data_IF_917350481484
#
_entry.id   IF_917350481484
#
_cell.length_a   1.000
_cell.length_b   1.000
_cell.length_c   1.000
_cell.angle_alpha   90.00
_cell.angle_beta   90.00
_cell.angle_gamma   90.00
#
_symmetry.space_group_name_H-M   'P 1'
#
loop_
_entity.id
_entity.type
_entity.pdbx_description
1 polymer ?
#
# COMPACT_ATOMS: atom_id res chain seq x y z
N UNK A 1 -5.39 7.43 25.64
CA UNK A 1 -4.06 6.93 25.82
C UNK A 1 -4.23 5.21 25.96
N UNK A 2 -3.66 5.28 24.27
CA UNK A 2 -3.61 3.80 24.35
C UNK A 2 -2.34 3.48 23.49
N UNK A 3 -1.63 3.21 23.53
CA UNK A 3 0.00 2.75 23.27
C UNK A 3 -0.28 1.33 22.65
N UNK A 4 0.34 1.85 21.35
CA UNK A 4 0.57 0.31 20.52
C UNK A 4 1.69 -0.13 19.95
N UNK A 5 2.56 0.21 20.88
CA UNK A 5 4.23 -0.59 20.34
C UNK A 5 4.42 -1.74 20.12
N UNK A 6 3.58 -1.47 18.49
CA UNK A 6 4.52 -2.91 18.13
C UNK A 6 5.62 -2.86 17.66
N UNK A 7 6.40 -4.13 18.01
CA UNK A 7 8.04 -4.22 18.02
C UNK A 7 7.92 -4.43 15.71
N UNK A 8 9.20 -4.00 15.87
CA UNK A 8 9.41 -3.58 14.09
C UNK A 8 9.47 -5.56 13.44
N UNK A 9 8.89 -5.44 12.60
CA UNK A 9 9.02 -5.38 11.41
C UNK A 9 7.94 -4.75 10.74
N UNK A 10 8.07 -3.00 10.48
CA UNK A 10 6.87 -2.27 10.23
C UNK A 10 6.51 -2.18 8.90
N UNK A 11 6.23 -2.83 8.37
CA UNK A 11 5.77 -2.68 7.44
C UNK A 11 4.04 -2.43 7.62
N UNK A 12 3.61 -1.49 7.11
CA UNK A 12 2.18 -1.48 7.85
C UNK A 12 1.18 -0.74 6.05
N UNK A 13 -0.06 -1.63 6.28
CA UNK A 13 -0.70 -1.25 5.28
C UNK A 13 -1.95 -0.14 5.96
N UNK A 14 -2.41 0.39 5.67
CA UNK A 14 -3.38 1.28 6.14
C UNK A 14 -4.66 1.74 5.28
N UNK A 15 -5.67 1.26 5.95
CA UNK A 15 -6.87 1.49 4.57
C UNK A 15 -7.32 2.46 5.00
N UNK A 16 -8.35 3.17 4.21
CA UNK A 16 -9.24 4.45 4.41
C UNK A 16 -10.65 4.11 3.39
N UNK A 17 -11.17 3.66 3.66
CA UNK A 17 -12.89 4.04 2.62
C UNK A 17 -13.05 5.39 2.57
N UNK A 18 -13.19 5.16 1.46
CA UNK A 18 -13.83 7.25 0.60
C UNK A 18 -14.52 6.09 0.23
N UNK A 19 -16.10 7.46 0.13
CA UNK A 19 -17.45 6.79 -0.26
C UNK A 19 -16.85 7.41 -1.47
N UNK A 20 -16.82 6.22 -2.08
CA UNK A 20 -16.12 6.07 -4.18
C UNK A 20 -16.80 4.66 -4.32
N UNK A 21 -15.99 4.47 -5.78
CA UNK A 21 -16.30 3.28 -6.14
C UNK A 21 -15.15 1.80 -5.91
N UNK A 22 -13.84 2.68 -5.13
CA UNK A 22 -12.71 1.66 -4.95
C UNK A 22 -12.17 2.05 -3.63
N UNK A 23 -11.96 0.76 -2.63
CA UNK A 23 -10.90 1.10 -1.55
C UNK A 23 -9.38 1.25 -2.06
N UNK A 24 -9.07 2.40 -1.07
CA UNK A 24 -8.08 2.81 -0.99
C UNK A 24 -7.24 2.55 0.21
N UNK A 25 -5.92 1.92 -0.15
CA UNK A 25 -4.68 1.61 0.54
C UNK A 25 -3.99 2.37 0.24
N UNK A 26 -2.96 2.37 1.88
CA UNK A 26 -1.96 3.57 1.87
C UNK A 26 -0.85 2.43 2.36
N UNK A 27 0.12 2.21 1.69
CA UNK A 27 1.29 1.10 2.26
C UNK A 27 2.17 2.20 2.59
N UNK A 28 2.99 1.44 3.49
CA UNK A 28 4.44 1.73 4.06
C UNK A 28 5.44 0.63 4.18
N UNK A 29 6.51 0.44 3.14
CA UNK A 29 7.35 -0.10 2.67
C UNK A 29 9.02 0.18 2.97
N UNK A 30 10.10 0.01 3.86
CA UNK A 30 11.56 0.24 3.16
C UNK A 30 11.59 -0.16 1.96
N UNK A 31 12.46 0.81 1.14
CA UNK A 31 12.85 0.42 -0.55
C UNK A 31 13.53 -0.89 -0.26
N UNK A 32 13.89 -1.48 0.62
CA UNK A 32 15.33 -2.30 0.72
C UNK A 32 14.66 -4.08 0.84
N UNK A 33 12.88 -4.18 0.96
CA UNK A 33 11.56 -4.92 1.39
C UNK A 33 10.88 -4.76 0.10
N UNK A 34 11.02 -3.76 -0.45
CA UNK A 34 9.20 -4.02 -0.81
C UNK A 34 9.17 -5.11 -2.44
N UNK A 35 10.23 -5.62 -2.51
CA UNK A 35 9.69 -6.99 -3.56
C UNK A 35 9.61 -7.78 -2.78
N UNK A 36 9.53 -8.06 -0.97
CA UNK A 36 8.86 -9.14 -0.39
C UNK A 36 7.60 -8.37 0.13
N UNK A 37 7.79 -7.19 0.96
CA UNK A 37 6.58 -6.46 1.16
C UNK A 37 5.29 -6.61 0.55
N UNK A 38 5.94 -5.90 -0.60
CA UNK A 38 4.95 -5.15 -1.16
C UNK A 38 3.30 -6.71 -1.88
N UNK A 39 4.28 -7.26 -2.10
CA UNK A 39 3.43 -9.06 -2.32
C UNK A 39 2.78 -9.38 -1.35
N UNK A 40 3.58 -9.64 -0.15
CA UNK A 40 2.28 -10.30 1.35
C UNK A 40 1.64 -9.19 1.53
N UNK A 41 1.63 -8.15 1.54
CA UNK A 41 0.90 -6.97 2.56
C UNK A 41 -0.03 -7.08 1.46
N UNK A 42 -0.28 -6.39 0.04
CA UNK A 42 -1.11 -6.74 -0.93
C UNK A 42 -2.37 -8.05 -0.92
N UNK A 43 -1.52 -9.07 -0.94
CA UNK A 43 -2.37 -10.47 -1.09
C UNK A 43 -3.11 -10.05 0.33
N UNK A 44 -2.55 -9.95 1.67
CA UNK A 44 -3.61 -9.97 2.67
C UNK A 44 -5.00 -9.17 3.03
N UNK A 45 -4.56 -8.01 1.80
CA UNK A 45 -5.50 -6.45 1.95
C UNK A 45 -6.26 -7.29 0.79
N UNK A 46 -6.02 -8.01 -0.07
CA UNK A 46 -7.02 -8.56 -1.48
C UNK A 46 -8.07 -9.69 -0.64
N UNK A 47 -7.36 -10.39 0.18
CA UNK A 47 -8.22 -10.85 0.89
C UNK A 47 -9.19 -10.77 2.04
N UNK A 48 -9.01 -9.55 2.59
CA UNK A 48 -9.23 -9.24 3.70
C UNK A 48 -10.31 -8.48 3.52
N UNK A 49 -10.27 -7.29 2.07
CA UNK A 49 -11.35 -6.35 1.89
C UNK A 49 -11.92 -6.50 -0.18
N UNK A 50 -11.09 -7.05 -0.98
CA UNK A 50 -10.97 -7.06 -2.06
C UNK A 50 -12.08 -8.22 -2.92
N UNK A 51 -13.34 -9.15 -1.61
CA UNK A 51 -13.84 -9.99 -2.70
C UNK A 51 -14.64 -9.72 -3.98
N UNK A 52 -15.47 -8.38 -3.82
CA UNK A 52 -15.88 -7.45 -4.77
C UNK A 52 -15.67 -6.09 -5.53
N UNK A 53 -14.53 -5.23 -5.01
CA UNK A 53 -14.10 -3.85 -5.30
C UNK A 53 -12.87 -4.18 -5.74
N UNK A 54 -12.25 -2.79 -6.79
CA UNK A 54 -11.56 -2.69 -7.44
C UNK A 54 -10.32 -2.10 -5.83
N UNK A 55 -8.87 -2.32 -5.58
CA UNK A 55 -8.17 -1.96 -4.82
C UNK A 55 -7.34 -0.30 -5.78
N UNK A 56 -7.18 1.02 -5.26
CA UNK A 56 -6.33 2.02 -5.12
C UNK A 56 -5.46 1.64 -4.40
N UNK A 57 -4.19 2.14 -4.39
CA UNK A 57 -2.75 2.25 -4.06
C UNK A 57 -2.22 3.33 -4.00
N UNK A 58 -2.16 4.14 -2.80
CA UNK A 58 -1.38 5.35 -2.92
C UNK A 58 0.05 5.17 -2.47
N UNK A 59 1.27 4.99 -3.67
CA UNK A 59 2.59 4.86 -3.38
C UNK A 59 3.78 5.60 -3.94
N UNK A 60 4.78 6.00 -3.27
CA UNK A 60 5.88 6.75 -3.76
C UNK A 60 5.50 6.06 -5.83
N UNK A 61 5.93 7.35 -6.02
CA UNK A 61 6.22 6.92 -7.65
C UNK A 61 7.39 7.03 -8.17
N UNK A 62 7.98 5.97 -8.55
CA UNK A 62 8.82 5.44 -9.24
C UNK A 62 9.96 4.43 -8.21
N UNK A 63 8.99 3.83 -7.22
CA UNK A 63 9.00 2.96 -6.28
C UNK A 63 8.26 1.82 -6.47
N UNK A 64 8.62 0.40 -6.39
CA UNK A 64 7.83 -0.51 -6.37
C UNK A 64 7.11 -1.18 -7.80
N UNK A 65 7.46 -0.43 -8.80
CA UNK A 65 6.50 -0.02 -10.30
C UNK A 65 6.60 -1.54 -10.62
N UNK A 66 8.10 -2.45 -10.75
CA UNK A 66 7.62 -3.68 -11.00
C UNK A 66 6.78 -4.97 -10.53
N UNK A 67 7.15 -4.75 -9.18
CA UNK A 67 6.37 -5.20 -8.67
C UNK A 67 5.21 -4.98 -8.26
N UNK A 68 3.92 -3.88 -8.24
CA UNK A 68 3.02 -3.18 -8.38
C UNK A 68 2.24 -4.26 -10.10
N UNK A 69 3.38 -3.87 -10.74
CA UNK A 69 2.82 -4.34 -11.94
C UNK A 69 2.22 -5.52 -12.16
N UNK A 70 3.48 -6.31 -11.77
CA UNK A 70 3.25 -7.89 -11.39
C UNK A 70 2.21 -7.98 -10.68
N UNK A 71 1.88 -7.85 -9.69
CA UNK A 71 0.59 -7.76 -8.72
C UNK A 71 -0.56 -7.52 -9.67
N UNK A 72 -0.64 -6.45 -10.73
CA UNK A 72 -1.78 -6.39 -11.56
C UNK A 72 -2.21 -5.03 -11.53
N UNK A 73 -1.29 -4.17 -10.29
CA UNK A 73 -1.77 -2.84 -10.50
C UNK A 73 -1.18 -2.18 -11.81
N UNK A 74 -2.04 -0.90 -12.20
CA UNK A 74 -1.66 0.07 -13.16
C UNK A 74 -1.53 1.43 -12.70
N UNK A 75 -0.27 2.24 -12.72
CA UNK A 75 0.02 3.42 -12.58
C UNK A 75 -1.41 4.30 -13.13
N UNK A 76 -2.01 5.24 -11.72
CA UNK A 76 -3.17 6.17 -12.48
C UNK A 76 -2.01 7.06 -12.02
N UNK A 77 -2.33 8.13 -12.51
CA UNK A 77 -1.68 9.65 -12.32
C UNK A 77 -2.12 10.14 -10.83
N UNK A 78 -2.29 9.75 -9.84
CA UNK A 78 -2.73 11.02 -8.40
C UNK A 78 -1.08 11.94 -7.85
N UNK A 79 -1.29 13.02 -7.94
CA UNK A 79 -0.21 13.99 -7.72
C UNK A 79 -0.12 13.50 -6.11
N UNK A 80 0.48 13.03 -5.39
CA UNK A 80 0.18 12.82 -3.81
C UNK A 80 1.44 13.25 -3.26
N UNK A 81 1.59 14.18 -2.78
CA UNK A 81 3.12 15.26 -2.33
C UNK A 81 3.33 14.25 -0.87
N UNK A 82 4.65 13.41 -0.67
CA UNK A 82 5.25 13.35 0.30
C UNK A 82 6.80 13.92 0.28
N UNK A 83 6.83 14.07 1.70
CA UNK A 83 8.13 14.81 2.36
C UNK A 83 8.92 13.38 2.60
N UNK A 84 9.96 13.13 2.04
CA UNK A 84 10.93 12.25 2.38
C UNK A 84 12.01 12.93 3.32
N UNK A 85 11.97 12.02 4.54
CA UNK A 85 12.91 12.73 5.42
C UNK A 85 13.86 11.49 5.36
N UNK A 86 15.36 12.06 4.53
CA UNK A 86 16.54 11.77 4.43
C UNK A 86 16.92 10.67 5.86
#
# INVERSE_FOLDING_TARGET
MGSNLGRAIDGRVGMAEFEGAFDRLWLVAPPEFEETAIPALLSNARWEFAPRRKLSLEYPAGQGEETLSQMGFSPEQTLIWMEYQA
#
